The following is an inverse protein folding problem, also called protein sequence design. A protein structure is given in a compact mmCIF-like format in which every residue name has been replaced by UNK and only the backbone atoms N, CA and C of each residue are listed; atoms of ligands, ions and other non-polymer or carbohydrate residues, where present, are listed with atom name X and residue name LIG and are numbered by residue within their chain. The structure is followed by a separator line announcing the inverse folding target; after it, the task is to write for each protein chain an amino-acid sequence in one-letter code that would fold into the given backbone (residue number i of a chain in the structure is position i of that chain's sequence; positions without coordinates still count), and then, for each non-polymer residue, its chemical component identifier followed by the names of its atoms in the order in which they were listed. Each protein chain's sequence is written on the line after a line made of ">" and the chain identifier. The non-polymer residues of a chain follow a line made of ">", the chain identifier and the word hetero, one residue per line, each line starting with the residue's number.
data_IF_672519590070
#
_entry.id   IF_672519590070
#
_cell.length_a   1.000
_cell.length_b   1.000
_cell.length_c   1.000
_cell.angle_alpha   90.00
_cell.angle_beta   90.00
_cell.angle_gamma   90.00
#
_symmetry.space_group_name_H-M   'P 1'
#
loop_
_entity.id
_entity.type
_entity.pdbx_description
1 polymer ?
#
# COMPACT_ATOMS: atom_id res chain seq x y z
N UNK A 1 -6.67 -11.99 -28.03
CA UNK A 1 -6.53 -11.38 -26.66
C UNK A 1 -4.93 -10.81 -26.17
N UNK A 2 -4.52 -9.19 -26.58
CA UNK A 2 -2.96 -9.18 -26.40
C UNK A 2 -2.52 -8.42 -25.00
N UNK A 3 -3.62 -8.08 -24.08
CA UNK A 3 -3.32 -7.11 -23.10
C UNK A 3 -3.90 -7.69 -22.04
N UNK A 4 -3.63 -9.38 -21.69
CA UNK A 4 -3.75 -9.54 -20.44
C UNK A 4 -2.80 -9.25 -19.10
N UNK A 5 -0.92 -9.30 -19.89
CA UNK A 5 0.12 -9.42 -19.28
C UNK A 5 -0.15 -7.58 -18.81
N UNK A 6 -0.96 -7.01 -19.21
CA UNK A 6 -1.20 -5.34 -19.17
C UNK A 6 -1.33 -5.24 -17.54
N UNK A 7 -2.50 -5.90 -17.65
CA UNK A 7 -3.31 -5.78 -15.77
C UNK A 7 -2.14 -5.94 -14.86
N UNK A 8 -1.76 -7.21 -15.02
CA UNK A 8 -1.16 -7.34 -13.53
C UNK A 8 0.19 -6.58 -13.95
N UNK A 9 0.90 -6.00 -14.80
CA UNK A 9 1.80 -4.94 -14.74
C UNK A 9 1.26 -3.86 -13.75
N UNK A 10 -0.54 -3.22 -14.47
CA UNK A 10 -0.76 -2.41 -14.35
C UNK A 10 -1.00 -2.24 -12.38
N UNK A 11 -1.58 -3.59 -12.02
CA UNK A 11 -1.69 -3.78 -10.55
C UNK A 11 -0.03 -3.48 -9.62
N UNK A 12 0.73 -4.23 -10.02
CA UNK A 12 2.19 -3.93 -9.24
C UNK A 12 2.58 -2.68 -9.14
N UNK A 13 2.14 -1.85 -10.99
CA UNK A 13 2.49 -0.36 -10.61
C UNK A 13 1.38 0.63 -9.54
N UNK A 14 0.09 -0.24 -8.96
CA UNK A 14 -0.58 0.62 -8.42
C UNK A 14 0.06 0.13 -7.05
N UNK A 15 0.32 -0.89 -7.06
CA UNK A 15 1.16 -1.59 -5.59
C UNK A 15 2.17 -0.69 -5.05
N UNK A 16 3.07 -0.58 -5.98
CA UNK A 16 4.20 0.40 -6.13
C UNK A 16 3.56 2.03 -5.49
N UNK A 17 2.93 2.68 -6.02
CA UNK A 17 2.67 3.93 -6.10
C UNK A 17 1.62 4.19 -4.23
N UNK A 18 0.47 3.38 -4.40
CA UNK A 18 -0.04 2.75 -2.89
C UNK A 18 0.96 2.67 -1.96
N UNK A 19 2.30 2.15 -1.69
CA UNK A 19 3.51 1.90 -0.75
C UNK A 19 4.14 3.54 -0.59
N UNK A 20 4.22 4.40 -1.65
CA UNK A 20 5.00 5.38 -1.50
C UNK A 20 4.02 6.26 -1.02
N UNK A 21 3.00 6.55 -1.44
CA UNK A 21 2.13 7.39 -1.12
C UNK A 21 1.94 7.26 0.16
N UNK A 22 1.78 5.50 1.01
CA UNK A 22 2.36 5.21 2.54
C UNK A 22 2.79 5.66 3.24
N UNK A 23 4.21 6.29 2.45
CA UNK A 23 5.59 6.86 2.90
C UNK A 23 5.01 8.34 3.51
N UNK A 24 4.39 8.99 1.99
CA UNK A 24 4.28 10.49 2.42
C UNK A 24 3.21 10.63 3.73
N UNK A 25 1.90 9.67 3.73
CA UNK A 25 1.44 10.02 4.94
C UNK A 25 1.92 10.20 6.21
N UNK A 26 2.83 8.63 6.01
CA UNK A 26 3.42 8.63 7.41
C UNK A 26 4.27 10.24 7.84
N UNK A 27 5.00 10.57 6.75
CA UNK A 27 5.68 11.90 7.14
C UNK A 27 4.99 12.78 7.41
N UNK A 28 3.67 12.80 6.67
CA UNK A 28 2.78 13.93 6.88
C UNK A 28 1.58 13.74 8.51
N UNK A 29 1.71 12.52 8.67
CA UNK A 29 1.13 12.30 10.04
C UNK A 29 2.01 12.65 11.20
N UNK A 30 3.05 12.24 10.95
CA UNK A 30 4.56 12.93 12.11
C UNK A 30 4.35 13.86 12.37
N UNK A 31 4.65 15.23 10.88
CA UNK A 31 4.58 16.41 11.41
C UNK A 31 3.49 16.86 11.92
N UNK A 32 2.15 16.49 11.70
CA UNK A 32 1.15 17.03 12.33
C UNK A 32 1.02 16.78 13.95
N UNK A 33 1.39 15.69 14.01
CA UNK A 33 1.27 14.76 15.84
C UNK A 33 2.40 15.45 16.18
N UNK A 34 3.39 15.77 15.68
CA UNK A 34 5.04 16.39 16.31
C UNK A 34 4.24 18.06 16.84
N UNK A 35 3.46 18.55 15.78
CA UNK A 35 2.92 19.94 15.89
C UNK A 35 2.04 20.28 16.73
N UNK A 36 0.99 19.42 17.16
CA UNK A 36 -0.26 19.19 18.11
C UNK A 36 0.23 18.57 19.74
N UNK A 37 1.36 17.79 19.61
CA UNK A 37 1.29 17.19 20.87
C UNK A 37 2.59 17.61 21.31
N UNK A 38 3.74 18.55 21.28
CA UNK A 38 5.16 19.50 21.52
C UNK A 38 5.64 18.74 22.85
N UNK A 39 4.37 19.12 23.37
CA UNK A 39 5.25 18.98 25.06
C UNK A 39 4.94 17.57 25.88
N UNK A 40 4.37 17.06 24.99
CA UNK A 40 3.87 15.00 26.01
C UNK A 40 3.69 14.57 25.04
N UNK A 41 5.19 14.09 24.02
CA UNK A 41 5.03 13.03 22.87
C UNK A 41 5.28 11.89 23.42
N UNK A 42 3.92 10.79 23.64
CA UNK A 42 3.63 9.93 23.98
C UNK A 42 4.57 8.79 22.58
N UNK A 43 5.22 8.62 22.31
CA UNK A 43 5.74 7.14 21.35
C UNK A 43 5.14 6.20 20.83
N UNK A 44 4.07 5.80 21.79
CA UNK A 44 3.39 4.70 21.62
C UNK A 44 1.98 5.56 20.50
N UNK A 45 1.58 6.56 21.29
CA UNK A 45 0.72 7.71 20.44
C UNK A 45 0.98 7.93 19.04
N UNK A 46 2.15 8.57 19.11
CA UNK A 46 2.37 8.34 17.45
C UNK A 46 2.45 7.17 16.53
N UNK A 47 3.02 6.25 17.39
CA UNK A 47 3.31 4.75 16.34
C UNK A 47 1.75 4.22 15.85
N UNK A 48 0.55 4.90 17.08
CA UNK A 48 -0.40 4.28 16.95
C UNK A 48 -1.47 5.00 15.65
N UNK A 49 -0.72 6.62 15.77
CA UNK A 49 -1.45 7.91 14.78
C UNK A 49 -0.90 6.97 13.10
N UNK A 50 0.28 6.84 13.24
CA UNK A 50 0.87 6.67 11.85
C UNK A 50 0.45 5.35 11.33
N UNK A 51 0.24 4.76 12.25
CA UNK A 51 -0.46 2.93 11.89
C UNK A 51 -1.67 3.40 11.63
N UNK A 52 -2.89 3.87 12.17
CA UNK A 52 -4.01 4.55 11.22
C UNK A 52 -4.47 5.63 10.39
N UNK A 53 -3.57 6.31 10.09
CA UNK A 53 -2.88 7.10 9.13
C UNK A 53 -2.45 6.47 7.60
N UNK A 54 -1.68 5.42 7.89
CA UNK A 54 -1.43 4.34 6.58
C UNK A 54 -2.09 3.24 6.68
N UNK A 55 -3.10 2.81 7.52
CA UNK A 55 -3.51 1.71 7.03
C UNK A 55 -4.23 1.30 6.23
N UNK A 56 -5.51 1.83 5.38
CA UNK A 56 -6.02 1.39 4.12
C UNK A 56 -4.58 2.07 3.20
N UNK A 57 -4.22 3.01 3.05
CA UNK A 57 -2.79 2.74 2.30
C UNK A 57 -1.92 1.12 1.79
N UNK A 58 -1.66 0.87 2.97
CA UNK A 58 -0.96 -0.38 3.27
C UNK A 58 -1.97 -1.31 2.46
N UNK A 59 -3.33 -1.63 3.26
CA UNK A 59 -3.75 -2.42 2.83
C UNK A 59 -4.69 -2.53 1.14
N UNK A 60 -4.18 -1.33 0.85
CA UNK A 60 -4.38 -1.30 -0.82
C UNK A 60 -3.39 -1.57 -1.42
N UNK A 61 -1.85 -1.53 -1.01
CA UNK A 61 -0.71 -2.00 -1.74
C UNK A 61 -0.82 -3.46 -1.27
N UNK A 62 -1.29 -4.54 -0.52
CA UNK A 62 -1.71 -6.17 -0.19
C UNK A 62 -2.61 -6.25 -1.34
N UNK A 63 -3.31 -5.22 -1.35
CA UNK A 63 -4.64 -5.77 -1.79
C UNK A 63 -4.09 -5.92 -3.37
N UNK A 64 -3.55 -4.97 -3.98
CA UNK A 64 -2.96 -5.14 -5.54
C UNK A 64 -2.38 -5.89 -6.06
N UNK A 65 -0.98 -6.72 -4.98
CA UNK A 65 -0.14 -7.27 -4.80
C UNK A 65 -0.75 -8.87 -4.51
N UNK A 66 -1.77 -8.86 -4.21
CA UNK A 66 -2.18 -10.22 -3.97
C UNK A 66 -2.83 -10.34 -5.79
N UNK A 67 -3.92 -9.45 -6.12
CA UNK A 67 -4.35 -9.72 -7.08
C UNK A 67 -3.58 -10.21 -8.39
N UNK A 68 -2.48 -8.94 -8.54
CA UNK A 68 -1.46 -9.53 -9.63
C UNK A 68 -0.61 -10.71 -9.22
N UNK A 69 -0.68 -11.33 -8.48
CA UNK A 69 -0.17 -12.81 -7.76
C UNK A 69 -1.18 -13.85 -8.15
N UNK A 70 -2.86 -13.68 -8.01
CA UNK A 70 -3.49 -14.29 -8.44
C UNK A 70 -3.59 -14.35 -10.03
N UNK A 71 -3.66 -13.12 -10.41
CA UNK A 71 -4.17 -12.73 -11.87
C UNK A 71 -2.81 -13.38 -12.89
N UNK A 72 -1.42 -14.16 -11.98
CA UNK A 72 -0.72 -14.77 -12.68
C UNK A 72 -0.89 -16.21 -13.08
N UNK A 73 -1.06 -16.20 -11.67
CA UNK A 73 -1.65 -18.25 -10.86
C UNK A 73 -3.15 -18.59 -12.08
N UNK A 74 -3.65 -17.72 -12.17
CA UNK A 74 -5.02 -18.07 -13.27
C UNK A 74 -4.20 -18.24 -14.93
N UNK A 75 -3.23 -17.49 -15.03
CA UNK A 75 -2.25 -17.74 -16.37
C UNK A 75 -2.03 -19.05 -16.41
N UNK A 76 -0.68 -19.23 -15.54
CA UNK A 76 -0.35 -20.60 -15.89
C UNK A 76 -1.46 -21.61 -16.10
N UNK A 77 -2.54 -21.81 -15.15
CA UNK A 77 -3.40 -22.49 -15.69
C UNK A 77 -4.01 -22.60 -16.62
N UNK A 78 -4.07 -21.40 -17.43
CA UNK A 78 -4.74 -21.22 -18.65
C UNK A 78 -3.65 -22.40 -19.79
N UNK A 79 -2.41 -21.86 -19.89
CA UNK A 79 -1.25 -21.95 -20.57
C UNK A 79 -1.25 -23.74 -20.13
N UNK A 80 -1.59 -24.09 -19.27
CA UNK A 80 -1.21 -25.74 -19.20
C UNK A 80 -2.76 -26.63 -19.59
N UNK A 81 -3.66 -26.13 -20.04
CA UNK A 81 -4.88 -26.46 -20.90
C UNK A 81 -4.96 -26.60 -22.26
#
# INVERSE_FOLDING_TARGET
>A
MKNKNALTILLYVFAVLSLAYTCYAAIQAYNTFTSYYSTNLSVVNLVLYMITTCYESICFSVLFYALGVFSEMFKKKEEEK
#
